data_IF_475265357002
#
_entry.id   IF_475265357002
#
_cell.length_a   1.000
_cell.length_b   1.000
_cell.length_c   1.000
_cell.angle_alpha   90.00
_cell.angle_beta   90.00
_cell.angle_gamma   90.00
#
_symmetry.space_group_name_H-M   'P 1'
#
loop_
_entity.id
_entity.type
_entity.pdbx_description
1 polymer ?
#
# COMPACT_ATOMS: atom_id res chain seq x y z
N UNK A 1 -14.38 27.39 -9.09
CA UNK A 1 -14.92 26.29 -8.68
C UNK A 1 -13.97 25.29 -7.71
N UNK A 2 -14.13 25.09 -6.72
CA UNK A 2 -12.93 23.92 -5.93
C UNK A 2 -13.65 23.28 -5.83
N UNK A 3 -12.34 22.28 -5.98
CA UNK A 3 -12.59 20.94 -6.57
C UNK A 3 -12.65 19.45 -5.37
N UNK A 4 -13.67 19.11 -5.49
CA UNK A 4 -14.11 18.45 -4.33
C UNK A 4 -13.00 17.00 -4.28
N UNK A 5 -12.80 16.95 -3.22
CA UNK A 5 -11.80 15.86 -2.69
C UNK A 5 -12.73 15.30 -1.60
N UNK A 6 -12.10 13.92 -1.16
CA UNK A 6 -12.30 13.49 0.29
C UNK A 6 -11.62 14.40 1.31
N UNK A 7 -12.13 14.48 2.13
CA UNK A 7 -11.79 15.41 3.43
C UNK A 7 -10.07 15.18 3.52
N UNK A 8 -10.22 13.86 4.35
CA UNK A 8 -7.91 13.17 4.10
C UNK A 8 -7.36 14.48 3.33
N UNK A 9 -7.69 14.22 1.98
CA UNK A 9 -6.87 14.76 1.36
C UNK A 9 -6.54 16.04 0.97
N UNK A 10 -7.18 17.12 1.84
CA UNK A 10 -6.96 18.63 1.64
C UNK A 10 -6.12 19.20 2.92
N UNK A 11 -5.44 18.61 3.52
CA UNK A 11 -4.30 18.48 4.59
C UNK A 11 -2.96 19.17 3.92
N UNK A 12 -2.83 19.10 2.84
CA UNK A 12 -0.99 19.25 1.96
C UNK A 12 -1.57 19.05 0.84
N UNK A 13 -0.69 20.01 -0.02
CA UNK A 13 -0.44 19.72 -1.89
C UNK A 13 -0.25 18.20 -1.77
N UNK A 14 0.58 17.58 -1.25
CA UNK A 14 1.45 16.17 -1.21
C UNK A 14 0.03 14.72 -1.27
N UNK A 15 -0.82 14.92 -0.25
CA UNK A 15 -2.44 14.53 -0.05
C UNK A 15 -3.10 14.49 -1.16
N UNK A 16 -3.64 16.10 -1.73
CA UNK A 16 -3.82 16.17 -2.71
C UNK A 16 -2.99 15.57 -3.84
N UNK A 17 -1.88 16.10 -4.39
CA UNK A 17 -1.59 15.14 -5.62
C UNK A 17 -1.83 13.25 -5.62
N UNK A 18 -1.46 13.49 -4.28
CA UNK A 18 -1.35 11.71 -4.15
C UNK A 18 -2.84 10.99 -4.27
N UNK A 19 -3.96 12.00 -3.72
CA UNK A 19 -5.52 11.50 -3.26
C UNK A 19 -5.61 11.67 -5.22
N UNK A 20 -5.47 12.57 -6.12
CA UNK A 20 -5.93 12.98 -7.47
C UNK A 20 -5.67 12.26 -8.57
N UNK A 21 -4.05 11.93 -8.36
CA UNK A 21 -3.35 11.15 -9.39
C UNK A 21 -3.34 9.50 -9.04
N UNK A 22 -3.10 8.95 -7.74
CA UNK A 22 -2.54 7.54 -7.46
C UNK A 22 -3.90 6.76 -6.41
N UNK A 23 -4.26 7.31 -5.38
CA UNK A 23 -4.97 6.91 -4.96
C UNK A 23 -6.57 5.84 -5.31
N UNK A 24 -7.18 5.10 -5.29
CA UNK A 24 -7.80 4.15 -5.72
C UNK A 24 -8.06 3.87 -7.16
N UNK A 25 -6.80 3.94 -7.92
CA UNK A 25 -6.34 3.65 -9.35
C UNK A 25 -5.94 2.27 -9.32
N UNK A 26 -6.59 1.25 -9.88
CA UNK A 26 -6.21 -0.14 -10.07
C UNK A 26 -4.82 -0.03 -10.74
N UNK A 27 -3.80 -0.24 -9.90
CA UNK A 27 -2.59 -1.17 -10.06
C UNK A 27 -2.32 -2.93 -9.98
N UNK A 28 -1.60 -3.22 -11.71
CA UNK A 28 -2.04 -4.82 -11.78
C UNK A 28 -0.22 -4.88 -11.96
N UNK A 29 0.59 -4.02 -11.89
CA UNK A 29 1.98 -4.21 -12.19
C UNK A 29 2.67 -5.48 -10.82
N UNK A 30 3.01 -6.04 -10.57
CA UNK A 30 3.48 -7.07 -9.42
C UNK A 30 4.61 -5.98 -8.28
N UNK A 31 5.83 -5.45 -9.08
CA UNK A 31 7.17 -4.57 -8.30
C UNK A 31 5.96 -3.49 -7.68
N UNK A 32 5.02 -2.85 -8.23
CA UNK A 32 4.39 -1.80 -8.02
C UNK A 32 3.56 -2.00 -6.53
N UNK A 33 2.67 -3.26 -7.09
CA UNK A 33 2.01 -3.52 -5.94
C UNK A 33 2.95 -3.69 -4.65
N UNK A 34 3.77 -4.26 -4.60
CA UNK A 34 4.79 -5.28 -3.95
C UNK A 34 5.65 -3.86 -3.18
N UNK A 35 5.90 -3.04 -4.07
CA UNK A 35 6.51 -1.45 -3.32
C UNK A 35 5.17 -0.96 -2.12
N UNK A 36 3.55 -0.56 -3.35
CA UNK A 36 2.52 -0.14 -2.42
C UNK A 36 2.72 -0.94 -0.66
N UNK A 37 2.44 -2.20 -0.98
CA UNK A 37 2.00 -3.32 0.44
C UNK A 37 3.61 -2.64 1.49
N UNK A 38 4.77 -2.53 1.03
CA UNK A 38 6.02 -2.18 1.46
C UNK A 38 6.17 -0.71 2.17
N UNK A 39 5.26 0.03 1.66
CA UNK A 39 5.10 1.70 1.80
C UNK A 39 3.88 1.72 2.49
N UNK A 40 2.44 0.97 2.73
CA UNK A 40 1.66 0.76 3.81
C UNK A 40 2.54 0.54 5.17
N UNK A 41 2.98 -0.73 5.14
CA UNK A 41 4.20 -1.06 6.19
C UNK A 41 4.55 -0.42 7.09
N UNK A 42 5.26 0.69 6.40
CA UNK A 42 6.55 1.54 6.70
C UNK A 42 5.27 2.54 7.46
N UNK A 43 3.94 2.61 7.13
CA UNK A 43 3.39 3.59 7.58
C UNK A 43 2.73 2.96 9.03
N UNK A 44 2.74 2.12 9.41
CA UNK A 44 2.09 1.40 10.34
C UNK A 44 2.82 2.37 11.91
N UNK A 45 1.51 2.83 13.20
CA UNK A 45 1.97 3.68 13.90
C UNK A 45 2.33 5.05 13.42
N UNK A 46 2.03 5.45 11.98
CA UNK A 46 2.31 6.76 11.66
C UNK A 46 1.05 7.42 10.62
N UNK A 47 1.23 8.81 10.18
CA UNK A 47 0.45 8.78 9.67
C UNK A 47 0.86 8.59 7.53
N UNK A 48 -0.17 8.81 6.82
CA UNK A 48 0.10 8.77 5.65
C UNK A 48 0.82 9.79 4.98
N UNK A 49 0.89 11.00 5.73
CA UNK A 49 1.09 12.23 5.69
C UNK A 49 2.66 12.22 5.31
N UNK A 50 3.49 11.52 6.73
CA UNK A 50 4.27 11.20 6.88
C UNK A 50 5.06 9.90 6.06
N UNK A 51 4.56 9.21 5.85
CA UNK A 51 4.89 8.14 4.63
C UNK A 51 5.12 9.24 3.19
N UNK A 52 4.15 10.17 2.24
CA UNK A 52 4.11 10.37 1.34
C UNK A 52 5.65 11.87 1.99
N UNK A 53 6.17 12.60 2.74
CA UNK A 53 7.03 13.01 3.01
C UNK A 53 8.27 12.46 2.83
N UNK A 54 8.80 11.50 3.21
CA UNK A 54 9.47 10.61 2.91
C UNK A 54 9.71 9.72 2.06
N UNK A 55 8.88 9.74 1.21
CA UNK A 55 8.53 8.68 0.10
C UNK A 55 9.76 8.65 -1.17
N UNK A 56 10.24 10.07 -1.42
CA UNK A 56 11.79 9.95 -2.82
C UNK A 56 12.80 9.33 -1.62
N UNK A 57 13.23 9.51 -0.13
CA UNK A 57 13.74 9.17 0.62
C UNK A 57 13.60 7.33 0.32
N UNK A 58 12.57 7.16 1.10
CA UNK A 58 12.33 5.59 0.89
C UNK A 58 12.37 4.61 -0.28
N UNK A 59 11.58 5.53 -1.41
CA UNK A 59 12.24 4.92 -2.67
C UNK A 59 13.72 4.53 -3.10
N UNK A 60 14.53 5.75 -3.37
CA UNK A 60 15.96 6.00 -2.54
C UNK A 60 16.39 5.02 -2.04
N UNK A 61 16.03 5.05 -0.79
CA UNK A 61 17.07 4.00 0.26
C UNK A 61 16.51 2.64 -0.14
N UNK A 62 15.36 2.01 -0.26
CA UNK A 62 15.27 0.86 -0.71
C UNK A 62 15.13 0.56 -2.14
N UNK A 63 15.69 1.03 -3.52
CA UNK A 63 15.89 0.62 -4.33
C UNK A 63 14.59 0.72 -4.95
N UNK A 64 14.04 1.27 -4.85
CA UNK A 64 12.73 1.23 -5.78
C UNK A 64 11.31 0.33 -4.72
N UNK A 65 11.81 -0.22 -3.97
CA UNK A 65 11.12 -1.48 -3.23
C UNK A 65 11.20 -2.83 -4.65
N UNK A 66 12.12 -2.64 -5.09
CA UNK A 66 11.94 -3.87 -6.48
C UNK A 66 12.95 -4.57 -5.72
N UNK A 67 11.94 -6.07 -5.53
CA UNK A 67 12.11 -7.60 -5.17
C UNK A 67 12.68 -8.06 -5.28
N UNK A 68 13.33 -8.05 -6.85
CA UNK A 68 15.16 -8.35 -7.21
C UNK A 68 16.26 -8.28 -6.34
N UNK A 69 15.83 -6.81 -5.73
CA UNK A 69 16.62 -6.20 -5.76
C UNK A 69 17.37 -6.48 -4.11
N UNK A 70 16.06 -6.00 -3.23
CA UNK A 70 15.82 -5.84 -1.92
C UNK A 70 15.71 -7.50 -1.04
N UNK A 71 15.22 -8.39 -2.14
CA UNK A 71 15.28 -9.79 -1.31
C UNK A 71 17.10 -10.30 -1.10
N UNK A 72 17.77 -9.48 -1.40
CA UNK A 72 19.20 -9.95 -1.30
C UNK A 72 20.11 -8.59 -0.07
N UNK A 73 19.40 -7.63 0.57
CA UNK A 73 19.53 -7.39 1.68
C UNK A 73 19.96 -7.99 2.75
N UNK A 74 20.92 -7.98 3.28
CA UNK A 74 21.81 -8.56 4.66
C UNK A 74 22.18 -7.58 5.92
N UNK A 75 22.44 -7.92 6.57
CA UNK A 75 22.66 -7.58 7.53
C UNK A 75 23.66 -6.46 7.82
N UNK A 76 24.69 -6.07 7.06
CA UNK A 76 24.84 -5.21 6.89
C UNK A 76 24.13 -3.89 6.15
N UNK A 77 23.68 -4.10 4.88
CA UNK A 77 22.97 -3.14 4.26
C UNK A 77 21.24 -2.54 5.37
N UNK A 78 21.43 -3.82 6.15
CA UNK A 78 19.89 -3.38 7.05
C UNK A 78 20.94 -2.19 8.06
N UNK A 79 21.83 -2.21 8.45
CA UNK A 79 22.58 -1.20 9.28
C UNK A 79 22.98 -0.07 8.83
N UNK A 80 23.13 -0.21 7.41
CA UNK A 80 23.17 1.19 6.68
C UNK A 80 21.97 2.06 6.35
N UNK A 81 21.11 1.46 5.99
CA UNK A 81 19.29 2.04 5.87
C UNK A 81 19.22 2.79 7.38
N UNK A 82 19.54 1.67 8.37
CA UNK A 82 19.34 2.56 9.59
C UNK A 82 20.03 3.87 9.96
N UNK A 83 21.07 4.07 9.11
CA UNK A 83 21.98 5.10 9.33
C UNK A 83 21.09 6.59 8.73
N UNK A 84 20.08 6.11 7.38
CA UNK A 84 19.99 7.00 6.65
C UNK A 84 18.25 7.93 7.19
N UNK A 85 18.72 9.00 7.71
CA UNK A 85 17.36 9.92 8.42
C UNK A 85 16.28 10.08 7.07
N UNK A 86 16.46 9.84 5.96
CA UNK A 86 15.49 10.07 5.33
C UNK A 86 14.23 9.25 5.12
N UNK A 87 14.74 8.10 5.76
CA UNK A 87 13.68 6.91 6.11
C UNK A 87 12.95 6.75 7.41
N UNK A 88 12.47 5.92 7.75
CA UNK A 88 11.62 5.52 8.85
C UNK A 88 12.72 4.89 9.60
N UNK A 89 13.63 4.95 10.54
CA UNK A 89 14.67 4.14 10.83
C UNK A 89 13.90 3.28 12.17
N UNK A 90 12.96 2.60 11.84
CA UNK A 90 12.88 1.06 12.68
C UNK A 90 13.12 -0.05 11.96
N UNK A 91 14.37 -0.75 12.88
CA UNK A 91 14.91 -1.59 12.44
C UNK A 91 14.04 -3.33 12.15
N UNK A 92 12.69 -3.29 12.68
CA UNK A 92 12.04 -4.30 12.30
C UNK A 92 11.21 -4.21 10.81
N UNK A 93 10.79 -2.96 10.72
CA UNK A 93 10.12 -2.48 9.63
C UNK A 93 11.67 -2.51 8.20
N UNK A 94 13.05 -2.02 8.68
CA UNK A 94 13.61 -2.08 7.84
C UNK A 94 13.86 -3.66 7.31
N UNK A 95 14.12 -4.75 8.30
CA UNK A 95 14.30 -5.75 8.00
C UNK A 95 12.78 -6.70 7.24
N UNK A 96 12.08 -5.97 7.59
CA UNK A 96 10.81 -7.11 7.02
C UNK A 96 10.69 -6.77 5.61
N UNK A 97 11.27 -5.68 4.94
CA UNK A 97 11.37 -5.72 3.57
C UNK A 97 12.28 -6.52 3.03
N UNK A 98 12.96 -7.29 2.92
CA UNK A 98 13.50 -8.56 2.35
C UNK A 98 12.98 -9.41 2.43
N UNK A 99 12.25 -9.55 3.66
CA UNK A 99 11.88 -11.16 4.26
C UNK A 99 10.40 -11.01 3.46
N UNK A 100 9.88 -9.69 3.43
CA UNK A 100 8.45 -9.67 2.30
C UNK A 100 8.83 -9.89 0.93
N UNK A 101 9.51 -9.59 0.43
CA UNK A 101 10.24 -10.17 -0.89
C UNK A 101 10.41 -11.49 -1.13
N UNK A 102 11.37 -12.52 0.25
CA UNK A 102 11.14 -13.81 0.32
C UNK A 102 9.75 -14.28 -0.18
N UNK A 103 8.48 -13.66 0.56
CA UNK A 103 7.82 -13.81 0.70
C UNK A 103 6.41 -13.84 -0.40
N UNK A 104 6.96 -12.61 -1.12
CA UNK A 104 6.38 -12.13 -2.57
C UNK A 104 7.47 -13.41 -3.91
N UNK A 105 8.10 -14.16 -3.90
CA UNK A 105 8.54 -14.53 -4.64
C UNK A 105 8.13 -16.09 -4.70
N UNK A 106 7.57 -16.76 -3.63
CA UNK A 106 6.75 -17.74 -3.06
C UNK A 106 5.53 -17.39 -3.78
N UNK A 107 4.84 -16.37 -3.40
CA UNK A 107 3.52 -16.47 -4.08
C UNK A 107 3.70 -16.23 -5.72
N UNK A 108 4.74 -15.62 -6.15
CA UNK A 108 4.44 -15.93 -7.86
C UNK A 108 4.87 -17.10 -8.74
N UNK A 109 5.77 -18.02 -7.42
CA UNK A 109 6.35 -19.07 -8.18
C UNK A 109 4.34 -19.97 -8.06
N UNK A 110 3.55 -20.30 -6.70
CA UNK A 110 2.34 -20.38 -6.46
C UNK A 110 1.48 -20.33 -7.58
N UNK A 111 1.15 -18.79 -7.60
CA UNK A 111 0.22 -18.25 -8.59
C UNK A 111 0.11 -17.93 -9.98
N UNK A 112 1.60 -17.77 -10.29
CA UNK A 112 2.24 -17.16 -11.57
C UNK A 112 2.40 -15.87 -11.50
N UNK A 113 1.94 -14.98 -10.76
CA UNK A 113 2.11 -13.54 -10.38
C UNK A 113 1.57 -12.88 -9.01
N UNK A 114 1.97 -11.47 -8.44
CA UNK A 114 1.73 -11.11 -7.17
C UNK A 114 0.29 -10.64 -7.33
N UNK A 115 0.13 -10.06 -8.93
CA UNK A 115 -1.19 -9.67 -9.05
C UNK A 115 -2.30 -10.40 -8.94
N UNK A 116 -2.26 -11.79 -9.62
CA UNK A 116 -3.48 -12.92 -9.55
C UNK A 116 -3.60 -13.29 -8.21
N UNK A 117 -2.77 -13.30 -7.32
CA UNK A 117 -2.69 -13.51 -5.84
C UNK A 117 -3.65 -12.62 -5.24
N UNK A 118 -3.32 -11.20 -4.99
CA UNK A 118 -4.02 -10.47 -4.75
C UNK A 118 -5.34 -9.94 -5.57
N UNK A 119 -5.50 -9.53 -6.78
CA UNK A 119 -6.65 -9.52 -7.58
C UNK A 119 -7.40 -10.36 -7.40
N UNK A 120 -6.89 -11.59 -7.41
CA UNK A 120 -8.15 -13.32 -6.91
C UNK A 120 -8.72 -12.92 -6.06
N UNK A 121 -8.88 -11.78 -4.59
CA UNK A 121 -9.32 -12.04 -3.46
C UNK A 121 -10.80 -11.30 -4.09
N UNK A 122 -10.77 -10.23 -5.12
CA UNK A 122 -11.76 -9.15 -5.54
C UNK A 122 -12.60 -9.75 -6.89
N UNK A 123 -11.68 -11.21 -7.41
CA UNK A 123 -12.46 -11.61 -8.65
C UNK A 123 -11.51 -11.04 -9.47
N UNK A 124 -10.98 -10.18 -9.76
CA UNK A 124 -10.00 -9.26 -10.36
C UNK A 124 -10.74 -7.88 -10.89
N UNK A 125 -11.57 -7.81 -9.57
CA UNK A 125 -12.96 -6.69 -10.32
C UNK A 125 -12.44 -5.61 -9.18
N UNK A 126 -12.76 -4.42 -9.09
CA UNK A 126 -12.34 -3.42 -8.30
C UNK A 126 -13.59 -3.39 -7.51
N UNK A 127 -14.01 -3.39 -5.78
CA UNK A 127 -14.78 -3.21 -5.18
C UNK A 127 -15.19 -1.60 -4.99
N UNK A 128 -16.52 -1.07 -5.72
CA UNK A 128 -16.74 0.62 -5.64
C UNK A 128 -18.12 0.52 -4.26
N UNK A 129 -17.53 1.33 -3.33
CA UNK A 129 -18.40 1.64 -2.21
C UNK A 129 -19.13 2.95 -2.56
N UNK A 130 -19.79 3.21 -1.88
CA UNK A 130 -21.01 4.56 -1.58
C UNK A 130 -20.70 4.97 -0.65
N UNK A 131 -19.81 5.82 0.02
CA UNK A 131 -20.18 5.73 1.37
C UNK A 131 -19.94 8.04 1.23
N UNK A 132 -21.05 8.16 2.11
CA UNK A 132 -21.29 9.71 1.83
C UNK A 132 -20.55 10.22 2.86
N UNK A 133 -19.30 9.95 3.53
CA UNK A 133 -18.78 10.89 4.62
C UNK A 133 -17.26 9.87 5.07
N UNK A 134 -16.30 10.76 5.53
CA UNK A 134 -15.35 9.48 6.18
C UNK A 134 -15.70 8.73 7.24
N UNK A 135 -16.25 8.92 8.14
CA UNK A 135 -16.94 8.09 9.16
C UNK A 135 -17.71 6.81 8.72
N UNK A 136 -18.37 6.78 7.70
CA UNK A 136 -19.01 5.44 7.33
C UNK A 136 -17.76 4.60 6.85
N UNK A 137 -16.38 5.27 6.18
CA UNK A 137 -15.15 4.46 5.81
C UNK A 137 -14.57 3.39 6.93
N UNK A 138 -14.62 2.14 6.74
CA UNK A 138 -14.48 1.46 8.13
C UNK A 138 -12.61 1.18 8.03
N UNK A 139 -12.38 1.07 9.02
CA UNK A 139 -10.78 1.05 9.36
C UNK A 139 -10.16 -0.38 8.65
N UNK A 140 -11.30 -1.17 8.66
CA UNK A 140 -10.96 -2.88 8.10
C UNK A 140 -12.55 -3.33 7.94
N UNK A 141 -12.10 -4.53 6.78
CA UNK A 141 -13.09 -5.34 6.49
C UNK A 141 -12.65 -7.14 6.90
N UNK A 142 -13.89 -7.91 6.62
CA UNK A 142 -13.98 -8.83 6.75
C UNK A 142 -12.96 -9.89 5.80
N UNK A 143 -12.92 -8.93 4.32
CA UNK A 143 -11.90 -8.80 2.93
C UNK A 143 -10.39 -8.77 4.18
N UNK A 144 -10.34 -7.81 4.03
CA UNK A 144 -8.61 -7.33 4.80
C UNK A 144 -8.63 -8.29 5.94
N UNK A 145 -9.15 -8.64 6.80
CA UNK A 145 -8.68 -9.64 7.67
C UNK A 145 -8.55 -10.76 7.07
N UNK A 146 -9.34 -11.26 6.41
CA UNK A 146 -8.59 -12.73 5.43
C UNK A 146 -7.43 -12.66 4.69
N UNK A 147 -7.27 -11.25 3.92
CA UNK A 147 -6.29 -11.05 3.09
C UNK A 147 -4.74 -11.26 3.81
N UNK A 148 -4.96 -10.30 5.27
CA UNK A 148 -4.31 -9.94 6.06
C UNK A 148 -3.70 -11.41 6.93
N UNK A 149 -4.67 -12.44 7.19
CA UNK A 149 -4.09 -13.68 7.93
C UNK A 149 -2.99 -14.88 6.86
N UNK A 150 -3.74 -14.28 5.72
CA UNK A 150 -3.13 -15.25 4.25
C UNK A 150 -1.67 -15.09 4.11
N UNK A 151 -1.53 -13.55 4.11
CA UNK A 151 -0.10 -12.92 4.08
C UNK A 151 0.79 -13.41 5.10
N UNK A 152 0.22 -13.23 6.87
CA UNK A 152 1.10 -13.68 7.96
C UNK A 152 0.95 -15.13 7.42
N UNK A 153 0.06 -15.82 7.43
CA UNK A 153 0.58 -17.45 7.28
C UNK A 153 1.85 -17.61 6.17
N UNK A 154 2.22 -16.91 5.29
CA UNK A 154 3.12 -16.47 4.23
C UNK A 154 4.49 -16.07 4.44
N UNK A 155 4.45 -15.55 5.89
CA UNK A 155 5.44 -15.17 6.17
C UNK A 155 5.70 -13.18 6.01
N UNK A 156 4.70 -12.88 5.65
CA UNK A 156 4.39 -11.53 5.08
C UNK A 156 4.61 -10.29 6.78
N UNK A 157 5.24 -9.71 6.75
CA UNK A 157 5.65 -8.44 8.45
C UNK A 157 4.85 -7.39 7.82
N UNK A 158 4.64 -6.47 9.05
CA UNK A 158 3.70 -5.40 9.01
C UNK A 158 2.47 -5.14 8.22
N UNK A 159 1.80 -5.98 8.06
CA UNK A 159 0.40 -6.52 7.08
C UNK A 159 -0.56 -6.77 7.77
N UNK A 160 -0.98 -5.75 9.25
CA UNK A 160 -2.13 -5.96 9.72
C UNK A 160 -3.46 -5.60 8.75
N UNK A 161 -4.77 -5.80 9.64
CA UNK A 161 -5.71 -5.76 8.47
C UNK A 161 -6.26 -4.30 8.15
N UNK A 162 -5.90 -3.36 9.43
CA UNK A 162 -5.94 -2.07 9.20
C UNK A 162 -4.77 -1.70 7.88
N UNK A 163 -3.51 -1.81 8.18
CA UNK A 163 -2.71 -1.79 6.67
C UNK A 163 -3.04 -2.57 5.32
N UNK A 164 -3.74 -3.44 5.54
CA UNK A 164 -4.44 -4.07 3.78
C UNK A 164 -5.30 -3.55 3.59
N UNK A 165 -6.10 -3.19 4.69
CA UNK A 165 -7.28 -2.41 3.93
C UNK A 165 -7.09 -1.41 3.18
N UNK A 166 -6.17 -0.40 4.28
CA UNK A 166 -5.47 1.13 3.34
C UNK A 166 -4.56 0.68 2.20
N UNK A 167 -3.93 -0.28 1.90
CA UNK A 167 -3.28 -0.79 0.54
C UNK A 167 -4.66 -1.37 -0.16
N UNK A 168 -4.96 -2.11 0.10
CA UNK A 168 -6.50 -2.35 -0.40
C UNK A 168 -7.34 -0.94 -1.78
N UNK A 169 -7.47 0.38 -0.83
CA UNK A 169 -7.77 1.53 -1.26
C UNK A 169 -6.56 2.01 -1.86
N UNK A 170 -5.09 1.69 -1.28
CA UNK A 170 -4.30 2.75 -2.24
C UNK A 170 -3.51 2.00 -3.77
N UNK A 171 -4.19 0.82 -4.03
CA UNK A 171 -4.02 0.15 -5.09
C UNK A 171 -5.09 -0.06 -6.09
N UNK A 172 -6.13 0.82 -5.31
CA UNK A 172 -7.68 0.37 -6.19
C UNK A 172 -8.20 -0.94 -6.88
N UNK A 173 -8.05 -1.35 -5.25
CA UNK A 173 -8.64 -2.84 -5.33
C UNK A 173 -10.07 -2.19 -4.39
N UNK A 174 -10.31 -1.45 -4.12
CA UNK A 174 -11.50 -0.99 -3.38
C UNK A 174 -11.45 0.70 -3.85
N UNK A 175 -12.52 0.91 -4.39
CA UNK A 175 -12.34 2.78 -4.87
C UNK A 175 -13.61 3.07 -3.42
N UNK A 176 -12.69 3.58 -2.33
CA UNK A 176 -13.45 4.36 -1.07
C UNK A 176 -13.73 5.78 -1.24
N UNK A 177 -13.47 6.37 -2.67
CA UNK A 177 -13.72 7.96 -2.98
C UNK A 177 -15.06 7.68 -2.75
N UNK A 178 -15.88 9.39 -1.51
CA UNK A 178 -16.74 9.39 -1.25
C UNK A 178 -17.31 9.78 -2.70
N UNK A 179 -18.85 10.11 -2.39
CA UNK A 179 -19.43 10.17 -3.07
C UNK A 179 -19.69 11.20 -4.05
N UNK A 180 -19.45 12.15 -3.02
CA UNK A 180 -19.02 14.32 -3.41
C UNK A 180 -17.94 14.21 -3.82
N UNK A 181 -16.91 13.53 -4.21
CA UNK A 181 -15.56 13.08 -4.92
C UNK A 181 -15.36 13.44 -5.99
N UNK A 182 -14.92 14.07 -6.79
CA UNK A 182 -14.86 14.60 -8.39
C UNK A 182 -13.77 13.62 -8.74
N UNK A 183 -13.14 13.07 -8.02
CA UNK A 183 -11.60 12.17 -8.45
C UNK A 183 -12.27 10.08 -7.88
N UNK A 184 -13.83 10.07 -8.02
CA UNK A 184 -14.41 8.51 -7.78
C UNK A 184 -14.73 8.06 -9.16
N UNK A 185 -14.01 7.09 -9.72
CA UNK A 185 -13.78 6.41 -11.02
C UNK A 185 -15.03 5.50 -10.43
N UNK A 186 -15.85 5.37 -11.21
CA UNK A 186 -17.38 4.50 -11.55
C UNK A 186 -16.74 4.17 -13.15
N UNK A 187 -16.63 3.54 -13.32
CA UNK A 187 -17.06 2.79 -14.94
C UNK A 187 -18.26 2.81 -15.43
N UNK A 188 -18.68 3.65 -16.10
CA UNK A 188 -20.00 3.97 -16.83
C UNK A 188 -20.25 2.92 -17.57
N UNK A 189 -21.01 1.83 -16.68
CA UNK A 189 -22.06 0.58 -18.10
C UNK A 189 -22.15 1.57 -19.26
#
# INVERSE_FOLDING_TARGET
>A
METKRCDWANHSLLEQKYHDEKWGIPIFDDKELFKMLCLEGMQAGLSWSTILQKMDGLCKAFDNFDPDIVVNYDEDKEAELLQNKEIIRNRLKVKSVANNAKAYFKICEEFGSFSDYLWGFVNHTPIINSWESITEVPAKTELSDKISKDLKKRGFKFIGSTIIYAFMQSVGMVNDHLLGCEFRRVEKN
#
